data_IF_441266535685
#
_entry.id   IF_441266535685
#
_cell.length_a   1.000
_cell.length_b   1.000
_cell.length_c   1.000
_cell.angle_alpha   90.00
_cell.angle_beta   90.00
_cell.angle_gamma   90.00
#
_symmetry.space_group_name_H-M   'P 1'
#
loop_
_entity.id
_entity.type
_entity.pdbx_description
1 polymer ?
#
# COMPACT_ATOMS: atom_id res chain seq x y z
N UNK A 1 -8.14 2.94 3.11
CA UNK A 1 -7.21 3.87 3.45
C UNK A 1 -5.42 3.66 2.98
N UNK A 2 -5.03 4.14 3.07
CA UNK A 2 -3.74 4.49 2.68
C UNK A 2 -2.75 5.43 3.11
N UNK A 3 -1.60 5.71 3.38
CA UNK A 3 -0.53 6.38 3.53
C UNK A 3 0.42 6.35 2.57
N UNK A 4 0.98 7.89 2.18
CA UNK A 4 2.33 7.84 1.39
C UNK A 4 3.37 8.03 1.87
N UNK A 5 4.41 8.34 1.31
CA UNK A 5 5.90 9.10 1.36
C UNK A 5 6.17 9.00 -0.39
N UNK A 6 5.34 10.44 -1.01
CA UNK A 6 6.15 10.97 -2.31
C UNK A 6 7.62 11.31 -2.38
N UNK A 7 8.44 10.85 -3.58
CA UNK A 7 9.16 11.21 -3.98
C UNK A 7 9.08 12.38 -5.04
N UNK A 8 9.73 13.63 -5.10
CA UNK A 8 9.29 14.83 -6.00
C UNK A 8 10.16 14.67 -7.39
N UNK A 9 10.89 13.47 -7.12
CA UNK A 9 11.79 12.74 -8.60
C UNK A 9 11.03 11.44 -9.06
N UNK A 10 9.90 11.38 -8.44
CA UNK A 10 9.43 10.07 -8.80
C UNK A 10 9.10 10.25 -10.73
N UNK A 11 9.93 9.81 -11.44
CA UNK A 11 9.23 9.05 -12.77
C UNK A 11 8.10 8.91 -13.39
N UNK A 12 6.99 9.43 -14.14
CA UNK A 12 5.91 8.13 -14.18
C UNK A 12 6.02 6.68 -15.50
N UNK A 13 7.50 6.30 -15.94
CA UNK A 13 7.76 5.30 -15.89
C UNK A 13 8.66 4.41 -14.73
N UNK A 14 9.09 5.03 -13.36
CA UNK A 14 9.58 4.87 -12.76
C UNK A 14 9.01 3.55 -11.56
N UNK A 15 10.18 3.21 -10.66
CA UNK A 15 9.68 1.78 -9.79
C UNK A 15 9.25 2.49 -8.59
N UNK A 16 7.89 1.76 -8.22
CA UNK A 16 6.83 2.65 -7.33
C UNK A 16 6.51 1.69 -6.21
N UNK A 17 6.87 1.88 -4.81
CA UNK A 17 6.86 0.60 -3.66
C UNK A 17 5.33 0.68 -3.13
N UNK A 18 4.89 -0.62 -3.00
CA UNK A 18 3.73 -0.98 -2.40
C UNK A 18 3.71 -1.57 -0.76
N UNK A 19 3.64 -1.13 0.22
CA UNK A 19 3.80 -1.83 1.52
C UNK A 19 2.23 -2.26 1.39
N UNK A 20 2.55 -3.77 1.59
CA UNK A 20 0.95 -4.15 1.92
C UNK A 20 0.83 -4.24 3.39
N UNK A 21 -0.14 -3.59 3.91
CA UNK A 21 -0.74 -3.30 5.35
C UNK A 21 -0.99 -4.57 6.00
N UNK A 22 -0.44 -5.40 7.05
CA UNK A 22 -1.22 -6.47 7.62
C UNK A 22 -2.37 -6.68 8.65
N UNK A 23 -2.50 -6.95 9.97
CA UNK A 23 -3.31 -6.98 10.95
C UNK A 23 -3.40 -5.92 11.57
N UNK A 24 -2.86 -4.48 11.40
CA UNK A 24 -2.76 -3.54 11.91
C UNK A 24 -3.33 -1.97 11.26
N UNK A 25 -3.60 -1.23 11.68
CA UNK A 25 -3.88 -0.01 10.88
C UNK A 25 -2.52 0.96 10.34
N UNK A 26 -2.58 1.29 9.27
CA UNK A 26 -1.36 1.93 8.39
C UNK A 26 -0.39 2.97 9.49
N UNK A 27 0.85 2.73 9.33
CA UNK A 27 1.73 3.88 10.20
C UNK A 27 2.90 4.11 9.35
N UNK A 28 3.19 5.12 9.66
CA UNK A 28 4.28 6.28 8.89
C UNK A 28 5.22 5.61 8.88
N UNK A 29 5.65 4.62 10.45
CA UNK A 29 7.24 4.42 10.30
C UNK A 29 7.48 3.13 8.98
N UNK A 30 6.71 2.46 8.50
CA UNK A 30 6.85 1.87 7.52
C UNK A 30 7.26 2.57 6.11
N UNK A 31 7.09 3.64 6.28
CA UNK A 31 7.37 4.77 4.32
C UNK A 31 8.74 5.53 5.16
N UNK A 32 9.30 5.43 6.99
CA UNK A 32 10.52 6.56 6.97
C UNK A 32 11.56 6.14 7.45
N UNK A 33 11.28 4.33 7.89
CA UNK A 33 12.09 3.98 8.90
C UNK A 33 13.55 3.93 7.58
N UNK A 34 14.76 4.41 8.00
CA UNK A 34 15.70 4.07 7.25
C UNK A 34 16.36 2.59 7.71
N UNK A 35 15.92 2.25 8.90
CA UNK A 35 16.24 0.41 9.16
C UNK A 35 15.57 -0.29 8.15
N UNK A 36 14.75 -0.02 7.32
CA UNK A 36 14.04 -0.71 6.19
C UNK A 36 14.90 -0.80 5.19
N UNK A 37 15.48 -1.77 4.68
CA UNK A 37 16.56 -1.72 3.05
C UNK A 37 15.27 -0.88 1.99
N UNK A 38 14.07 -1.01 2.05
CA UNK A 38 13.11 -1.13 1.11
C UNK A 38 13.04 0.90 0.92
N UNK A 39 13.32 1.15 2.14
CA UNK A 39 12.87 2.73 2.26
C UNK A 39 14.36 3.18 2.01
N UNK A 40 15.69 2.79 2.12
CA UNK A 40 16.62 3.64 1.52
C UNK A 40 17.19 3.24 0.26
N UNK A 41 16.50 1.96 -0.41
CA UNK A 41 16.79 1.51 -1.98
C UNK A 41 15.42 3.02 -2.69
N UNK A 42 14.19 2.83 -2.38
CA UNK A 42 13.52 4.19 -2.69
C UNK A 42 14.10 5.41 -2.63
N UNK A 43 14.80 6.01 -1.57
CA UNK A 43 15.35 7.10 -1.76
C UNK A 43 16.51 6.71 -3.01
N UNK A 44 17.17 5.97 -3.11
CA UNK A 44 18.40 6.13 -3.82
C UNK A 44 17.61 6.22 -5.50
N UNK A 45 16.42 5.84 -5.46
CA UNK A 45 15.95 5.25 -6.91
C UNK A 45 15.18 6.12 -7.26
N UNK A 46 14.75 7.28 -6.57
CA UNK A 46 13.61 7.90 -6.29
C UNK A 46 12.08 7.57 -6.49
N UNK A 47 12.11 6.29 -5.74
CA UNK A 47 10.46 5.45 -6.11
C UNK A 47 9.73 6.42 -4.55
N UNK A 48 8.68 6.71 -5.08
CA UNK A 48 7.18 6.93 -3.78
C UNK A 48 6.98 5.57 -3.77
N UNK A 49 7.04 6.05 -1.88
CA UNK A 49 6.05 4.58 -1.24
C UNK A 49 4.68 5.15 -1.11
N UNK A 50 4.10 3.47 -1.05
CA UNK A 50 2.67 3.74 -0.68
C UNK A 50 2.37 2.79 0.05
N UNK A 51 1.43 2.81 1.14
CA UNK A 51 1.19 1.60 2.50
C UNK A 51 -0.12 2.02 2.10
N UNK A 52 -0.67 0.87 1.91
CA UNK A 52 -2.13 0.24 2.21
C UNK A 52 -2.82 -0.14 2.93
N UNK A 53 -3.63 0.02 3.59
CA UNK A 53 -4.14 -0.43 4.79
C UNK A 53 -4.86 -1.78 4.50
N UNK A 54 -5.17 -2.96 4.78
CA UNK A 54 -5.72 -4.05 4.07
C UNK A 54 -7.16 -3.86 5.37
N UNK A 55 -8.15 -4.03 4.41
CA UNK A 55 -9.52 -4.26 5.24
C UNK A 55 -9.76 -4.58 6.11
N UNK A 56 -10.89 -4.49 6.86
CA UNK A 56 -11.13 -4.25 8.21
C UNK A 56 -9.97 -4.52 9.31
N UNK A 57 -8.96 -3.71 8.86
CA UNK A 57 -8.03 -3.02 9.91
C UNK A 57 -7.91 -1.81 10.21
N UNK A 58 -7.55 -1.02 11.02
CA UNK A 58 -7.18 0.89 11.43
C UNK A 58 -8.51 1.22 10.82
N UNK A 59 -8.51 2.44 9.76
CA UNK A 59 -9.32 3.00 9.01
C UNK A 59 -9.99 2.54 8.24
N UNK A 60 -9.75 1.25 7.60
CA UNK A 60 -10.05 0.48 6.13
C UNK A 60 -11.33 -0.14 7.05
N UNK A 61 -12.68 0.23 7.21
CA UNK A 61 -14.27 -0.10 7.52
C UNK A 61 -14.85 -0.38 6.37
N UNK A 62 -14.64 -1.37 5.35
CA UNK A 62 -15.87 -1.50 4.54
C UNK A 62 -17.22 -1.94 5.20
N UNK A 63 -17.55 -2.09 5.92
CA UNK A 63 -19.27 -2.50 6.79
C UNK A 63 -18.56 -1.50 8.26
N UNK A 64 -20.13 -1.32 8.79
CA UNK A 64 -20.47 -0.35 9.63
C UNK A 64 -20.21 -1.18 10.98
N UNK A 65 -19.46 -2.60 10.75
CA UNK A 65 -19.73 -3.41 12.14
C UNK A 65 -18.46 -4.22 11.79
N UNK A 66 -17.90 -5.29 12.57
CA UNK A 66 -17.16 -6.65 12.72
C UNK A 66 -17.71 -7.71 12.89
N UNK A 67 -19.32 -7.61 12.71
CA UNK A 67 -20.01 -9.02 13.22
C UNK A 67 -19.47 -10.39 11.75
N UNK A 68 -20.08 -11.37 12.27
CA UNK A 68 -19.08 -12.87 11.61
C UNK A 68 -20.30 -12.50 9.95
N UNK A 69 -21.06 -11.75 9.70
CA UNK A 69 -21.58 -11.91 8.71
C UNK A 69 -20.92 -10.61 7.50
N UNK A 70 -20.71 -9.93 8.46
CA UNK A 70 -19.82 -8.80 7.74
C UNK A 70 -18.30 -9.41 7.61
N UNK A 71 -17.52 -10.28 8.74
CA UNK A 71 -16.24 -10.73 8.25
C UNK A 71 -16.33 -11.74 7.03
N UNK A 72 -17.57 -12.33 6.49
CA UNK A 72 -17.77 -12.60 5.04
C UNK A 72 -16.57 -12.17 4.19
N UNK A 73 -16.26 -10.70 4.43
CA UNK A 73 -15.74 -9.92 3.13
C UNK A 73 -13.96 -9.56 3.71
N UNK A 74 -13.81 -10.18 5.15
CA UNK A 74 -12.26 -10.72 5.61
C UNK A 74 -11.93 -11.73 4.72
N UNK A 75 -11.37 -11.48 3.31
CA UNK A 75 -10.87 -12.77 2.72
C UNK A 75 -9.45 -12.14 2.02
N UNK A 76 -8.82 -12.90 1.98
CA UNK A 76 -7.37 -12.78 1.34
C UNK A 76 -7.91 -12.25 -0.37
N UNK A 77 -8.62 -12.85 -1.15
CA UNK A 77 -9.01 -13.05 -2.44
C UNK A 77 -8.98 -11.73 -3.05
N UNK A 78 -9.97 -11.14 -1.93
CA UNK A 78 -10.32 -9.88 -1.18
C UNK A 78 -9.53 -8.82 -1.20
N UNK A 79 -8.91 -8.97 -0.43
CA UNK A 79 -7.76 -7.91 -0.37
C UNK A 79 -6.75 -7.76 -1.48
N UNK A 80 -6.39 -8.56 -2.07
CA UNK A 80 -5.64 -8.62 -3.56
C UNK A 80 -6.61 -8.22 -4.35
N UNK A 81 -7.74 -8.23 -4.40
CA UNK A 81 -8.74 -6.84 -5.50
C UNK A 81 -8.69 -6.01 -4.77
N UNK A 82 -8.35 -5.78 -4.07
CA UNK A 82 -8.54 -4.22 -3.49
C UNK A 82 -6.68 -3.53 -3.63
N UNK A 83 -5.87 -4.38 -3.91
CA UNK A 83 -4.82 -4.13 -4.27
C UNK A 83 -4.73 -3.72 -5.94
N UNK A 84 -4.94 -4.22 -6.64
CA UNK A 84 -5.09 -4.33 -8.05
C UNK A 84 -5.85 -3.21 -8.39
N UNK A 85 -6.92 -2.74 -7.71
CA UNK A 85 -7.76 -1.31 -7.95
C UNK A 85 -7.05 -0.06 -7.34
N UNK A 86 -6.02 -0.32 -5.98
CA UNK A 86 -5.52 0.87 -5.79
C UNK A 86 -4.49 1.23 -6.57
N UNK A 87 -3.87 0.47 -6.98
CA UNK A 87 -2.47 0.16 -8.05
C UNK A 87 -3.49 1.08 -9.28
N UNK A 88 -4.45 0.29 -9.64
CA UNK A 88 -4.98 0.96 -10.95
C UNK A 88 -5.22 2.76 -10.50
N UNK A 89 -5.71 3.42 -9.84
CA UNK A 89 -6.47 4.26 -8.86
C UNK A 89 -4.80 5.06 -8.75
N UNK A 90 -4.11 4.89 -8.61
CA UNK A 90 -2.76 5.90 -7.79
C UNK A 90 -1.91 5.88 -9.59
N UNK A 91 -2.16 4.68 -10.38
CA UNK A 91 -1.62 5.04 -11.96
C UNK A 91 -2.26 6.58 -12.59
N UNK A 92 -3.40 6.16 -12.30
CA UNK A 92 -4.30 7.14 -12.86
C UNK A 92 -3.91 8.45 -12.04
N UNK A 93 -4.66 8.65 -10.91
CA UNK A 93 -3.97 9.80 -9.79
C UNK A 93 -2.69 10.65 -10.26
N UNK A 94 -1.89 9.43 -9.86
CA UNK A 94 -0.13 10.17 -10.15
C UNK A 94 0.44 10.40 -11.80
N UNK A 95 -0.40 9.98 -12.12
CA UNK A 95 -0.29 10.22 -14.27
C UNK A 95 1.38 9.11 -14.22
N UNK A 96 1.00 8.39 -13.78
CA UNK A 96 2.23 6.82 -13.99
C UNK A 96 2.14 6.35 -15.73
N UNK A 97 3.18 6.26 -16.21
CA UNK A 97 3.10 5.32 -17.63
C UNK A 97 4.03 4.29 -17.60
N UNK A 98 3.07 3.21 -17.17
CA UNK A 98 4.10 1.91 -17.28
C UNK A 98 4.98 2.10 -16.18
N UNK A 99 4.39 2.01 -14.71
CA UNK A 99 5.47 1.71 -13.50
C UNK A 99 6.01 0.88 -13.27
N UNK A 100 6.73 -0.10 -12.61
CA UNK A 100 7.16 -0.78 -12.06
C UNK A 100 6.95 -1.55 -10.60
N UNK A 101 5.55 -1.70 -10.41
CA UNK A 101 5.59 -2.07 -8.59
C UNK A 101 6.12 -3.20 -8.35
N UNK A 102 6.45 -3.20 -6.90
CA UNK A 102 6.89 -3.53 -6.39
C UNK A 102 6.67 -3.66 -4.98
N UNK A 103 6.14 -4.70 -4.67
CA UNK A 103 5.63 -5.02 -3.14
C UNK A 103 6.24 -5.52 -2.15
N UNK A 104 5.90 -4.36 -1.15
CA UNK A 104 6.82 -4.82 0.36
C UNK A 104 5.80 -6.07 1.51
N UNK A 105 6.58 -6.72 2.44
CA UNK A 105 4.99 -7.25 2.87
C UNK A 105 6.14 -7.56 4.37
N UNK A 106 5.27 -7.96 5.57
CA UNK A 106 5.79 -8.68 6.42
C UNK A 106 4.90 -9.37 7.10
N UNK A 107 5.04 -10.86 8.09
CA UNK A 107 4.30 -11.58 8.97
C UNK A 107 3.04 -11.62 7.68
N UNK A 108 1.65 -11.40 7.74
CA UNK A 108 0.72 -11.59 7.11
C UNK A 108 0.67 -10.85 5.57
N UNK A 109 1.20 -10.04 5.80
CA UNK A 109 1.24 -9.00 4.42
C UNK A 109 1.48 -9.89 3.39
#
# INVERSE_FOLDING_TARGET
FYIHRKSPYQRPDGAVFLVVGGEGGADRAWLTNQGLPYVQLADQINASIFMLEHRFYGNSRPTNDISIKSLKYLDAKQAVEDIDKFVQEINEREKLTNPKWITFGGSYS
#
